data_IF_282423907234
#
_entry.id   IF_282423907234
#
_cell.length_a   1.000
_cell.length_b   1.000
_cell.length_c   1.000
_cell.angle_alpha   90.00
_cell.angle_beta   90.00
_cell.angle_gamma   90.00
#
_symmetry.space_group_name_H-M   'P 1'
#
loop_
_entity.id
_entity.type
_entity.pdbx_description
1 polymer ?
#
# COMPACT_ATOMS: atom_id res chain seq x y z
N UNK A 1 5.07 -5.96 -9.30
CA UNK A 1 6.50 -5.75 -9.45
C UNK A 1 7.05 -5.52 -8.66
N UNK A 2 8.62 -5.59 -8.02
CA UNK A 2 9.40 -5.28 -7.41
C UNK A 2 10.45 -3.73 -7.74
N UNK A 3 9.79 -2.56 -7.34
CA UNK A 3 10.06 -1.49 -7.71
C UNK A 3 11.21 -1.16 -6.92
N UNK A 4 12.80 -0.46 -7.93
CA UNK A 4 13.95 -0.23 -7.10
C UNK A 4 13.78 0.45 -6.41
N UNK A 5 12.67 1.46 -6.21
CA UNK A 5 12.45 2.92 -5.82
C UNK A 5 11.23 2.77 -4.94
N UNK A 6 10.77 1.68 -4.33
CA UNK A 6 9.81 1.86 -3.39
C UNK A 6 9.86 2.22 -1.84
N UNK A 7 9.12 2.95 -1.57
CA UNK A 7 8.96 3.43 -0.22
C UNK A 7 8.20 2.66 1.02
N UNK A 8 8.76 2.69 1.97
CA UNK A 8 7.85 2.14 2.94
C UNK A 8 6.69 2.84 3.52
N UNK A 9 5.66 2.31 3.50
CA UNK A 9 4.22 3.43 4.26
C UNK A 9 4.55 2.39 5.50
N UNK A 10 3.90 2.45 6.92
CA UNK A 10 3.56 1.90 8.16
C UNK A 10 2.10 2.32 8.46
N UNK A 11 1.05 1.82 9.00
CA UNK A 11 0.01 1.82 9.55
C UNK A 11 0.74 3.19 11.29
N UNK A 12 -0.17 4.17 11.35
CA UNK A 12 0.07 4.80 12.68
C UNK A 12 -0.20 3.90 14.09
N UNK A 13 -0.63 2.71 13.63
CA UNK A 13 -0.77 1.49 14.87
C UNK A 13 0.42 0.93 14.78
N UNK A 14 1.32 0.78 13.84
CA UNK A 14 2.61 -0.04 13.78
C UNK A 14 3.65 0.13 15.04
N UNK A 15 4.18 -1.05 15.10
CA UNK A 15 5.04 -0.70 16.36
C UNK A 15 6.24 0.47 16.26
N UNK A 16 6.78 0.39 15.09
CA UNK A 16 7.74 1.71 15.29
C UNK A 16 6.86 3.17 15.17
N UNK A 17 5.53 3.15 14.98
CA UNK A 17 4.74 4.03 14.71
C UNK A 17 4.64 4.64 16.19
N UNK A 18 4.53 3.56 16.98
CA UNK A 18 4.51 4.00 18.73
C UNK A 18 5.73 4.58 19.40
N UNK A 19 7.05 4.72 18.71
CA UNK A 19 8.42 5.81 19.26
C UNK A 19 8.09 7.09 19.08
N UNK A 20 7.20 7.62 18.05
CA UNK A 20 6.69 8.96 17.66
C UNK A 20 5.94 9.20 18.66
N UNK A 21 5.03 8.60 19.56
CA UNK A 21 4.10 9.09 20.48
C UNK A 21 4.16 9.97 21.17
N UNK A 22 5.35 10.52 21.47
CA UNK A 22 5.96 11.78 22.21
C UNK A 22 6.53 13.12 21.22
N UNK A 23 6.22 13.41 20.22
CA UNK A 23 6.18 14.37 19.47
C UNK A 23 4.98 14.83 18.98
N UNK A 24 5.12 15.85 19.33
CA UNK A 24 3.80 17.22 19.04
C UNK A 24 3.09 16.87 17.67
N UNK A 25 4.10 16.52 16.58
CA UNK A 25 3.65 16.57 15.20
C UNK A 25 2.99 15.26 14.55
N UNK A 26 3.38 14.21 15.80
CA UNK A 26 2.95 12.78 15.02
C UNK A 26 1.78 12.94 15.74
N UNK A 27 1.44 13.66 17.11
CA UNK A 27 -0.38 13.59 17.90
C UNK A 27 -0.81 14.40 16.71
N UNK A 28 -0.69 15.47 16.53
CA UNK A 28 -1.56 16.43 15.41
C UNK A 28 -1.64 15.51 14.41
N UNK A 29 -1.02 14.51 13.40
CA UNK A 29 -1.05 13.52 12.42
C UNK A 29 -1.98 12.56 12.52
N UNK A 30 -1.77 12.14 13.77
CA UNK A 30 -2.75 10.83 14.60
C UNK A 30 -4.54 11.39 14.87
N UNK A 31 -4.37 12.64 15.34
CA UNK A 31 -5.57 13.47 15.50
C UNK A 31 -6.38 13.51 13.94
N UNK A 32 -5.27 13.80 13.03
CA UNK A 32 -6.12 14.38 11.47
C UNK A 32 -6.63 13.12 11.12
N UNK A 33 -5.59 11.36 11.07
CA UNK A 33 -6.24 10.54 10.87
C UNK A 33 -7.35 9.66 11.71
N UNK A 34 -7.80 10.14 12.86
CA UNK A 34 -8.72 9.86 13.44
C UNK A 34 -10.32 10.54 13.00
N UNK A 35 -10.20 11.37 12.45
CA UNK A 35 -11.29 12.46 11.73
C UNK A 35 -11.92 12.12 10.36
N UNK A 36 -10.92 10.90 9.73
CA UNK A 36 -11.23 10.37 8.53
C UNK A 36 -12.24 8.83 8.24
N UNK A 37 -12.22 8.78 9.69
CA UNK A 37 -13.15 7.15 9.92
C UNK A 37 -12.32 6.06 9.00
N UNK A 38 -12.39 4.88 10.09
CA UNK A 38 -11.41 3.59 9.59
C UNK A 38 -12.43 2.86 8.47
N UNK A 39 -13.27 3.21 7.28
CA UNK A 39 -13.82 2.42 6.34
C UNK A 39 -13.08 2.62 5.81
N UNK A 40 -13.15 1.76 4.68
CA UNK A 40 -12.21 1.45 2.94
C UNK A 40 -12.90 2.20 1.92
N UNK A 41 -14.09 3.06 1.99
CA UNK A 41 -14.47 4.07 1.53
C UNK A 41 -14.14 5.40 2.03
N UNK A 42 -13.74 5.83 2.89
CA UNK A 42 -13.22 6.84 3.89
C UNK A 42 -11.89 7.25 3.53
N UNK A 43 -11.24 5.79 3.53
CA UNK A 43 -10.17 5.84 3.64
C UNK A 43 -9.61 6.41 1.97
N UNK A 44 -10.04 5.49 1.15
CA UNK A 44 -9.82 5.41 -0.36
C UNK A 44 -10.37 7.03 -1.37
N UNK A 45 -11.69 7.79 -0.51
CA UNK A 45 -11.55 9.26 -0.80
C UNK A 45 -11.07 10.46 -0.19
N UNK A 46 -10.51 10.41 1.33
CA UNK A 46 -9.50 10.81 2.29
C UNK A 46 -8.69 11.47 1.71
N UNK A 47 -8.15 12.94 1.87
CA UNK A 47 -6.55 12.81 1.39
C UNK A 47 -5.70 12.43 1.96
N UNK A 48 -4.63 12.04 1.34
CA UNK A 48 -3.39 11.13 1.35
C UNK A 48 -2.39 11.65 2.64
N UNK A 49 -2.45 11.32 4.22
CA UNK A 49 -1.36 12.20 4.90
C UNK A 49 -0.65 11.12 5.55
N UNK A 50 0.57 11.85 5.49
CA UNK A 50 1.67 10.69 6.01
C UNK A 50 2.49 12.02 7.22
N UNK A 51 3.46 11.25 7.85
CA UNK A 51 4.32 11.79 8.31
C UNK A 51 5.29 11.11 8.68
N UNK A 52 6.84 11.77 8.32
CA UNK A 52 7.94 11.30 7.70
C UNK A 52 8.63 11.26 9.50
N UNK A 53 8.82 9.81 9.25
CA UNK A 53 9.68 9.28 10.52
C UNK A 53 11.21 9.37 10.77
N UNK A 54 11.75 9.83 9.26
CA UNK A 54 13.03 10.30 9.55
C UNK A 54 14.05 8.65 9.33
N UNK A 55 13.11 7.80 9.80
CA UNK A 55 14.08 6.63 9.36
C UNK A 55 13.87 5.74 7.99
N UNK A 56 14.89 4.99 8.10
CA UNK A 56 15.26 4.47 6.79
C UNK A 56 15.27 2.54 6.74
N UNK A 57 14.91 2.18 6.09
CA UNK A 57 14.46 0.83 5.64
C UNK A 57 15.51 0.51 4.50
N UNK A 58 16.82 -0.46 4.37
CA UNK A 58 17.83 -0.90 3.82
C UNK A 58 16.70 -2.06 2.55
N UNK A 59 16.94 -1.73 1.44
CA UNK A 59 16.30 -2.20 0.23
C UNK A 59 16.79 -3.59 0.19
N UNK A 60 15.93 -4.91 0.18
CA UNK A 60 16.71 -6.01 0.44
C UNK A 60 17.64 -6.90 -0.79
N UNK A 61 16.70 -6.28 -1.63
CA UNK A 61 17.88 -6.42 -3.33
C UNK A 61 18.88 -5.62 -3.89
N UNK A 62 18.97 -4.43 -3.47
CA UNK A 62 19.98 -3.57 -3.52
C UNK A 62 20.60 -2.85 -2.96
N UNK A 63 21.69 -3.47 -3.40
CA UNK A 63 23.00 -2.82 -1.79
C UNK A 63 23.01 -1.48 -1.68
N UNK A 64 23.25 -0.60 -0.79
CA UNK A 64 23.62 0.39 -0.21
C UNK A 64 22.23 1.53 -0.61
N UNK A 65 21.03 0.89 -1.17
CA UNK A 65 19.79 1.30 -1.35
C UNK A 65 19.03 1.66 0.15
N UNK A 66 19.01 3.06 0.70
CA UNK A 66 18.25 3.31 1.78
C UNK A 66 16.72 4.05 1.37
N UNK A 67 15.46 3.62 1.65
CA UNK A 67 14.22 4.04 1.63
C UNK A 67 13.50 4.34 3.02
N UNK A 68 12.80 5.82 2.78
CA UNK A 68 12.87 6.79 3.92
C UNK A 68 11.11 5.95 4.23
N UNK A 69 11.55 5.56 5.63
CA UNK A 69 9.86 5.15 5.99
C UNK A 69 8.92 6.15 6.14
N UNK A 70 7.71 6.26 6.34
CA UNK A 70 6.65 7.37 6.36
C UNK A 70 5.40 6.14 6.90
N UNK A 71 5.21 6.77 8.00
CA UNK A 71 3.52 6.66 8.21
C UNK A 71 2.44 7.48 7.55
N UNK A 72 1.66 6.16 7.22
CA UNK A 72 0.70 6.79 6.21
C UNK A 72 -1.16 6.47 7.09
N UNK A 73 -1.82 7.54 6.49
CA UNK A 73 -3.40 7.41 6.81
C UNK A 73 -4.14 5.95 6.39
N UNK A 74 -3.30 5.89 4.94
CA UNK A 74 -3.96 4.61 4.15
C UNK A 74 -3.82 3.38 4.34
N UNK A 75 -2.92 3.28 4.73
CA UNK A 75 -2.18 1.79 5.27
C UNK A 75 -2.92 1.39 6.83
N UNK A 76 -3.77 0.11 6.88
CA UNK A 76 -4.56 -0.66 7.84
C UNK A 76 -3.25 -1.71 7.92
N UNK A 77 -3.55 -1.60 9.40
CA UNK A 77 -3.04 -3.29 10.29
C UNK A 77 -3.56 -4.79 9.51
N UNK A 78 -4.98 -4.56 9.47
CA UNK A 78 -5.18 -6.11 8.60
C UNK A 78 -4.81 -5.89 7.44
N UNK A 79 -3.85 -5.27 6.93
CA UNK A 79 -3.16 -5.86 5.60
C UNK A 79 -1.33 -6.43 6.21
N UNK A 80 -1.71 -7.22 6.57
CA UNK A 80 -0.54 -8.33 6.85
C UNK A 80 0.19 -7.97 7.79
N UNK A 81 1.36 -7.21 8.30
CA UNK A 81 2.08 -6.25 9.72
C UNK A 81 1.70 -5.01 9.48
N UNK A 82 1.20 -4.29 9.05
CA UNK A 82 0.65 -2.76 8.50
C UNK A 82 1.99 -2.30 8.19
N UNK A 83 2.65 -2.44 7.47
CA UNK A 83 3.57 -2.42 6.74
C UNK A 83 3.26 -2.49 5.02
N UNK A 84 3.30 -1.53 4.19
CA UNK A 84 3.65 -1.85 2.62
C UNK A 84 4.77 -0.92 1.97
N UNK A 85 5.11 -1.69 0.71
CA UNK A 85 5.79 -0.99 -0.27
C UNK A 85 5.12 -0.16 -0.91
N UNK A 86 5.11 1.13 -1.05
CA UNK A 86 4.28 2.07 -2.18
C UNK A 86 5.14 1.90 -3.64
N UNK A 87 4.31 1.82 -4.06
CA UNK A 87 3.87 1.95 -5.59
C UNK A 87 3.46 2.99 -6.13
N UNK A 88 4.36 4.13 -6.28
CA UNK A 88 3.60 5.04 -6.53
C UNK A 88 3.39 5.42 -8.28
N UNK A 89 4.16 4.79 -8.91
CA UNK A 89 3.72 4.93 -10.49
C UNK A 89 2.72 4.04 -11.06
N UNK A 90 2.58 3.10 -10.09
CA UNK A 90 1.29 2.22 -10.50
C UNK A 90 -0.09 1.42 -9.74
N UNK A 91 -0.16 2.43 -8.01
CA UNK A 91 -1.17 2.97 -7.70
C UNK A 91 -1.91 3.87 -7.36
N UNK A 92 -2.74 4.72 -7.59
CA UNK A 92 -3.44 5.93 -7.82
C UNK A 92 -2.91 6.61 -5.97
N UNK A 93 -3.07 5.76 -5.39
CA UNK A 93 -3.04 5.91 -3.46
C UNK A 93 -1.94 6.63 -3.30
N UNK A 94 -0.77 5.80 -3.67
CA UNK A 94 0.66 5.89 -3.78
C UNK A 94 1.09 7.10 -4.59
N UNK A 95 0.60 7.02 -5.67
CA UNK A 95 0.58 8.46 -6.54
C UNK A 95 0.11 9.84 -5.90
N UNK A 96 -0.79 9.86 -5.37
CA UNK A 96 -1.47 11.01 -4.64
C UNK A 96 -0.38 11.40 -4.07
N UNK A 97 0.05 10.53 -2.94
CA UNK A 97 0.86 10.60 -1.61
C UNK A 97 2.17 11.08 -2.17
N UNK A 98 2.69 10.30 -3.24
CA UNK A 98 4.08 10.96 -4.02
C UNK A 98 4.25 12.45 -4.62
N UNK A 99 2.85 12.94 -5.05
CA UNK A 99 2.74 13.75 -5.30
C UNK A 99 2.63 14.88 -4.32
N UNK A 100 1.65 14.69 -3.49
CA UNK A 100 1.44 15.60 -2.23
C UNK A 100 3.00 16.07 -1.23
N UNK A 101 4.06 15.23 -1.07
CA UNK A 101 5.62 14.60 -0.79
C UNK A 101 6.49 15.07 -1.41
N UNK A 102 6.02 15.43 -2.67
CA UNK A 102 7.16 15.93 -3.30
C UNK A 102 8.13 14.59 -3.77
N UNK A 103 7.56 12.92 -3.72
CA UNK A 103 8.76 12.31 -3.43
C UNK A 103 8.59 11.88 -5.19
N UNK A 104 10.08 11.01 -5.31
CA UNK A 104 10.03 10.48 -6.78
C UNK A 104 9.34 9.09 -7.28
N UNK A 105 8.62 9.89 -8.41
CA UNK A 105 7.91 8.34 -8.97
C UNK A 105 8.86 8.42 -10.01
N UNK A 106 8.83 6.86 -10.18
CA UNK A 106 9.62 6.19 -11.19
C UNK A 106 9.03 4.81 -11.58
N UNK A 107 8.79 4.84 -12.96
CA UNK A 107 7.91 3.99 -14.03
C UNK A 107 8.42 2.71 -14.01
N UNK A 108 7.74 1.82 -13.74
CA UNK A 108 8.71 0.13 -13.37
C UNK A 108 7.74 -0.80 -14.44
N UNK A 109 6.93 -0.52 -15.41
CA UNK A 109 5.91 -1.39 -15.94
C UNK A 109 6.12 0.20 -16.94
N UNK A 110 5.96 -0.48 -18.08
CA UNK A 110 6.11 0.34 -19.79
C UNK A 110 5.25 -0.67 -20.61
N UNK A 111 4.19 -0.29 -21.28
CA UNK A 111 3.83 -0.29 -22.48
C UNK A 111 4.39 0.27 -23.34
N UNK A 112 4.32 -0.64 -24.33
CA UNK A 112 6.01 -0.63 -26.03
C UNK A 112 4.63 1.30 -26.46
N UNK A 113 3.87 1.62 -26.22
CA UNK A 113 3.16 2.86 -26.81
C UNK A 113 3.00 4.15 -25.36
N UNK A 114 3.60 4.05 -24.34
CA UNK A 114 3.59 4.81 -23.04
C UNK A 114 5.15 4.83 -22.90
N UNK A 115 6.13 5.82 -22.97
CA UNK A 115 7.40 6.28 -22.96
C UNK A 115 7.61 7.40 -21.94
N UNK A 116 6.41 7.91 -20.87
CA UNK A 116 6.35 8.84 -20.66
C UNK A 116 7.16 8.48 -19.19
N UNK A 117 7.95 9.51 -18.46
CA UNK A 117 9.01 9.27 -17.76
C UNK A 117 7.88 9.76 -16.37
N UNK A 118 8.33 8.92 -15.37
CA UNK A 118 7.92 8.93 -14.02
C UNK A 118 7.06 10.20 -13.34
N UNK A 119 8.28 11.27 -13.74
CA UNK A 119 8.14 12.79 -12.70
C UNK A 119 6.76 13.36 -14.23
N UNK A 120 6.50 13.21 -15.03
CA UNK A 120 5.34 13.41 -15.85
C UNK A 120 4.25 12.81 -15.96
N UNK A 121 4.01 11.71 -15.60
CA UNK A 121 2.89 10.86 -15.36
C UNK A 121 1.55 12.38 -14.29
N UNK A 122 0.29 12.23 -15.18
CA UNK A 122 -0.73 12.69 -14.71
C UNK A 122 -1.57 12.15 -13.63
N UNK A 123 -1.08 10.66 -13.68
CA UNK A 123 -2.18 9.82 -13.27
C UNK A 123 -1.02 7.77 -13.12
N UNK A 124 -1.58 7.38 -12.33
CA UNK A 124 -0.89 6.20 -12.19
C UNK A 124 -0.88 5.32 -13.13
N UNK A 125 0.64 4.24 -13.78
CA UNK A 125 0.00 3.50 -15.15
C UNK A 125 -0.51 1.98 -14.05
N UNK A 126 -2.23 1.56 -14.59
CA UNK A 126 -2.45 0.88 -13.84
C UNK A 126 -2.57 -0.97 -15.01
N UNK A 127 -2.08 -0.08 -16.46
CA UNK A 127 -1.78 -1.28 -17.73
C UNK A 127 -1.03 -2.38 -17.49
N UNK A 128 -1.09 -3.17 -18.02
CA UNK A 128 -0.39 -4.81 -18.55
C UNK A 128 1.50 -3.89 -18.99
N UNK A 129 1.89 -4.43 -19.11
CA UNK A 129 3.47 -4.39 -19.59
C UNK A 129 4.44 -4.69 -19.39
N UNK A 130 5.74 -4.56 -19.55
CA UNK A 130 6.99 -5.07 -19.26
C UNK A 130 7.59 -4.72 -18.64
N UNK A 131 8.64 -5.10 -17.45
CA UNK A 131 9.12 -4.62 -16.27
C UNK A 131 10.38 -4.06 -16.86
N UNK A 132 9.78 -2.61 -16.46
CA UNK A 132 11.57 -1.94 -16.63
C UNK A 132 12.07 -1.26 -15.27
N UNK A 133 13.38 -0.52 -15.46
CA UNK A 133 14.49 -0.05 -14.10
C UNK A 133 14.15 -0.76 -13.06
N UNK A 134 13.95 -2.14 -12.96
CA UNK A 134 13.49 -3.30 -12.07
C UNK A 134 14.68 -4.19 -12.11
N UNK A 135 16.42 -3.62 -12.84
CA UNK A 135 17.24 -4.88 -12.52
C UNK A 135 17.49 -5.94 -12.74
N UNK A 136 17.29 -7.50 -12.46
CA UNK A 136 17.18 -8.16 -12.94
C UNK A 136 15.50 -8.90 -13.61
N UNK A 137 14.64 -8.34 -13.21
CA UNK A 137 13.36 -8.11 -13.67
C UNK A 137 12.89 -7.39 -15.00
N UNK A 138 13.79 -6.94 -15.66
CA UNK A 138 13.73 -5.95 -16.84
C UNK A 138 13.55 -6.91 -17.51
N UNK A 139 12.84 -6.56 -18.96
CA UNK A 139 12.07 -7.09 -19.69
C UNK A 139 10.51 -8.36 -19.56
N UNK A 140 10.93 -8.88 -18.33
CA UNK A 140 9.75 -9.88 -17.81
C UNK A 140 8.60 -8.95 -17.85
N UNK A 141 7.62 -10.09 -18.47
CA UNK A 141 6.17 -9.68 -17.82
C UNK A 141 5.76 -9.37 -16.68
N UNK A 142 4.48 -8.78 -16.29
CA UNK A 142 4.23 -8.23 -14.86
C UNK A 142 4.12 -10.09 -13.69
N UNK A 143 3.81 -10.71 -14.82
CA UNK A 143 3.23 -12.02 -13.60
C UNK A 143 4.03 -13.04 -13.43
N UNK A 144 5.51 -13.10 -14.70
CA UNK A 144 6.68 -14.02 -14.31
C UNK A 144 7.45 -13.00 -13.47
N UNK A 145 7.57 -11.98 -13.79
CA UNK A 145 8.35 -10.58 -12.59
C UNK A 145 7.96 -11.50 -11.10
N UNK A 146 6.29 -11.22 -10.55
CA UNK A 146 5.98 -11.91 -9.61
C UNK A 146 6.05 -13.01 -9.20
N UNK A 147 6.19 -14.20 -9.84
CA UNK A 147 6.65 -15.37 -9.84
C UNK A 147 8.24 -14.95 -9.26
N UNK A 148 9.15 -14.73 -10.15
CA UNK A 148 10.68 -14.77 -10.26
C UNK A 148 10.43 -14.18 -8.78
N UNK A 149 9.99 -13.07 -7.91
CA UNK A 149 10.54 -12.07 -6.99
C UNK A 149 10.19 -12.85 -5.64
N UNK A 150 8.97 -13.42 -6.16
CA UNK A 150 8.46 -14.40 -4.79
C UNK A 150 9.49 -15.75 -4.60
N UNK A 151 10.10 -16.09 -5.78
CA UNK A 151 11.15 -17.17 -5.48
C UNK A 151 12.74 -16.55 -5.17
N UNK A 152 12.68 -15.34 -5.19
CA UNK A 152 14.12 -14.72 -4.96
C UNK A 152 13.93 -14.90 -3.02
N UNK A 153 12.77 -14.36 -2.78
CA UNK A 153 12.57 -13.78 -1.69
C UNK A 153 12.73 -15.09 -0.75
N UNK A 154 11.61 -16.12 -1.04
CA UNK A 154 12.03 -17.11 -0.18
C UNK A 154 13.33 -18.09 -0.32
N UNK A 155 14.15 -17.55 -1.79
CA UNK A 155 15.53 -18.60 -1.68
C UNK A 155 16.61 -17.62 -1.15
N UNK A 156 16.28 -16.26 -0.64
CA UNK A 156 17.33 -15.96 0.16
C UNK A 156 16.69 -15.89 1.39
N UNK A 157 15.56 -16.12 2.27
CA UNK A 157 15.10 -16.04 3.85
C UNK A 157 14.67 -14.81 4.08
N UNK A 158 14.66 -14.17 2.92
CA UNK A 158 13.79 -12.66 3.72
C UNK A 158 12.12 -12.94 3.87
N UNK A 159 11.47 -13.61 3.38
CA UNK A 159 10.35 -13.40 3.68
C UNK A 159 9.50 -15.07 2.78
N UNK A 160 8.33 -15.23 3.04
CA UNK A 160 7.37 -16.53 2.71
C UNK A 160 6.21 -16.10 1.47
N UNK A 161 6.05 -16.57 1.19
CA UNK A 161 4.43 -16.32 -0.06
C UNK A 161 3.54 -17.01 0.46
N UNK A 162 2.38 -15.90 0.44
CA UNK A 162 1.42 -16.15 1.64
C UNK A 162 0.46 -15.52 0.36
N UNK A 163 -0.77 -16.61 0.62
CA UNK A 163 -2.18 -16.16 -0.22
C UNK A 163 -2.96 -15.61 1.10
N UNK A 164 -3.75 -15.30 1.13
CA UNK A 164 -4.67 -14.40 1.50
C UNK A 164 -5.78 -13.98 0.93
N UNK A 165 -6.87 -14.75 1.80
CA UNK A 165 -8.27 -14.99 0.77
C UNK A 165 -8.95 -13.52 2.00
N UNK A 166 -9.48 -12.75 0.69
CA UNK A 166 -11.08 -12.01 0.93
C UNK A 166 -11.79 -12.29 0.59
N UNK A 167 -12.20 -12.72 1.79
CA UNK A 167 -14.15 -13.18 1.64
C UNK A 167 -14.94 -11.50 1.75
N UNK A 168 -15.76 -11.21 0.83
CA UNK A 168 -16.52 -9.97 1.24
C UNK A 168 -17.55 -10.71 2.11
N UNK A 169 -17.84 -9.43 3.21
CA UNK A 169 -18.86 -10.23 4.48
C UNK A 169 -20.21 -10.30 3.22
N UNK A 170 -20.63 -10.85 3.55
CA UNK A 170 -21.68 -11.95 3.40
C UNK A 170 -22.91 -11.16 3.80
N UNK A 171 -23.81 -10.58 3.71
CA UNK A 171 -24.89 -10.09 4.31
C UNK A 171 -25.89 -10.86 4.90
N UNK A 172 -25.43 -11.97 5.64
CA UNK A 172 -26.22 -12.65 6.34
C UNK A 172 -27.56 -12.60 6.79
N UNK A 173 -27.65 -11.44 6.96
CA UNK A 173 -28.61 -10.29 7.76
C UNK A 173 -30.33 -10.23 6.35
N UNK A 174 -29.19 -10.40 5.51
CA UNK A 174 -30.60 -10.19 3.90
C UNK A 174 -31.51 -11.41 3.82
N UNK A 175 -32.62 -11.09 4.65
CA UNK A 175 -33.74 -11.99 4.31
C UNK A 175 -34.01 -12.39 2.66
N UNK A 176 -33.06 -14.01 2.11
CA UNK A 176 -33.30 -13.87 1.70
C UNK A 176 -33.46 -16.01 1.65
N UNK A 177 -34.68 -16.02 0.53
CA UNK A 177 -35.58 -17.55 0.78
C UNK A 177 -34.98 -18.81 1.04
N UNK A 178 -33.46 -19.04 1.24
CA UNK A 178 -32.46 -20.06 1.53
C UNK A 178 -31.54 -19.45 2.68
N UNK A 179 -31.93 -18.22 3.27
CA UNK A 179 -31.09 -17.84 4.29
C UNK A 179 -31.77 -18.23 5.64
N UNK A 180 -30.94 -18.82 6.64
CA UNK A 180 -31.10 -18.74 7.89
C UNK A 180 -32.19 -17.51 8.52
N UNK A 181 -33.00 -17.42 8.93
CA UNK A 181 -33.21 -16.54 9.36
C UNK A 181 -33.08 -15.78 10.74
N UNK A 182 -31.93 -14.79 11.00
CA UNK A 182 -31.52 -13.89 11.95
C UNK A 182 -31.97 -13.54 12.43
N UNK A 183 -32.51 -13.50 13.84
CA UNK A 183 -33.71 -12.74 14.69
C UNK A 183 -32.61 -11.04 15.11
N UNK A 184 -33.48 -10.14 14.01
CA UNK A 184 -33.42 -8.55 14.49
C UNK A 184 -34.02 -8.20 15.38
N UNK A 185 -33.88 -7.25 16.47
CA UNK A 185 -34.29 -6.52 17.74
C UNK A 185 -34.24 -5.26 17.15
N UNK A 186 -35.09 -4.51 16.49
CA UNK A 186 -35.35 -3.26 16.40
C UNK A 186 -35.14 -2.53 17.48
N UNK A 187 -34.06 -1.87 18.24
CA UNK A 187 -34.44 -0.90 19.33
C UNK A 187 -34.93 0.15 19.28
N UNK A 188 -35.32 0.88 18.14
CA UNK A 188 -35.87 2.46 17.97
C UNK A 188 -37.22 2.39 17.43
N UNK A 189 -38.02 1.04 17.81
CA UNK A 189 -39.25 1.07 17.91
C UNK A 189 -40.00 1.08 18.83
N UNK A 190 -39.87 2.37 19.82
CA UNK A 190 -40.72 3.41 20.25
C UNK A 190 -41.16 4.56 20.23
#
# INVERSE_FOLDING_TARGET
ASDVYKRQAISSDHDISKNFNGQLDFKKFQKECSKVGTTEEALANAEKLGFDTKLFAEHPFIKNKKLPIYVANFVLMDYGNGAIFGCPAHDQRDFDFAKKYKLPIIKVVSDENNSEKGDKMKTAYTGNGKIINSDFLNGLNVDEAKKNIIDKVEKSKIGEKKVLFRLKDWGISRQRYWGCPIPVSYTHLT
#
